data_IF_991589248705
#
_entry.id   IF_991589248705
#
_cell.length_a   1.000
_cell.length_b   1.000
_cell.length_c   1.000
_cell.angle_alpha   90.00
_cell.angle_beta   90.00
_cell.angle_gamma   90.00
#
_symmetry.space_group_name_H-M   'P 1'
#
loop_
_entity.id
_entity.type
_entity.pdbx_description
1 polymer ?
#
# COMPACT_ATOMS: atom_id res chain seq x y z
N UNK A 1 33.19 -34.83 -3.67
CA UNK A 1 33.42 -33.58 -4.04
C UNK A 1 31.74 -33.03 -4.29
N UNK A 2 30.55 -32.18 -3.58
CA UNK A 2 29.72 -31.75 -3.56
C UNK A 2 29.69 -30.48 -4.84
N UNK A 3 29.67 -30.43 -5.97
CA UNK A 3 28.92 -29.44 -6.67
C UNK A 3 27.78 -28.23 -6.39
N UNK A 4 28.33 -27.43 -5.42
CA UNK A 4 26.85 -26.37 -5.26
C UNK A 4 26.66 -25.91 -6.15
N UNK A 5 25.26 -25.77 -6.54
CA UNK A 5 25.11 -24.86 -7.61
C UNK A 5 25.23 -23.48 -7.26
N UNK A 6 25.97 -22.62 -8.78
CA UNK A 6 26.76 -21.17 -8.89
C UNK A 6 25.31 -20.71 -9.42
N UNK A 7 24.60 -20.16 -8.74
CA UNK A 7 23.82 -18.97 -8.88
C UNK A 7 23.98 -18.32 -9.48
N UNK A 8 24.13 -17.94 -10.40
CA UNK A 8 24.73 -16.54 -11.37
C UNK A 8 23.53 -15.79 -11.67
N UNK A 9 23.12 -14.74 -10.86
CA UNK A 9 22.51 -13.52 -10.67
C UNK A 9 22.57 -13.46 -12.63
N UNK A 10 21.54 -13.69 -13.04
CA UNK A 10 21.67 -12.88 -14.59
C UNK A 10 21.58 -11.36 -14.11
N UNK A 11 22.04 -10.96 -15.52
CA UNK A 11 21.84 -9.64 -15.55
C UNK A 11 20.73 -8.96 -15.65
N UNK A 12 20.81 -8.38 -13.87
CA UNK A 12 19.03 -7.57 -14.26
C UNK A 12 18.76 -6.82 -15.53
N UNK A 13 17.93 -7.40 -16.25
CA UNK A 13 17.26 -7.08 -17.23
C UNK A 13 16.60 -5.63 -16.76
N UNK A 14 17.47 -4.60 -17.57
CA UNK A 14 17.22 -3.29 -17.36
C UNK A 14 15.21 -2.91 -17.57
N UNK A 15 14.46 -3.45 -16.85
CA UNK A 15 13.11 -3.33 -16.80
C UNK A 15 12.97 -1.99 -16.42
N UNK A 16 13.10 -1.46 -17.51
CA UNK A 16 12.31 0.38 -17.49
C UNK A 16 11.01 -0.31 -16.97
N UNK A 17 9.93 0.27 -15.85
CA UNK A 17 8.44 0.18 -15.69
C UNK A 17 7.85 1.13 -17.03
N UNK A 18 6.87 0.20 -17.72
CA UNK A 18 6.22 1.42 -18.60
C UNK A 18 5.35 1.56 -17.75
N UNK A 19 5.15 3.17 -17.64
CA UNK A 19 4.06 3.77 -16.89
C UNK A 19 2.81 3.82 -17.47
N UNK A 20 2.98 3.83 -18.49
CA UNK A 20 1.46 3.66 -18.91
C UNK A 20 0.92 2.39 -19.15
N UNK A 21 1.53 1.38 -19.49
CA UNK A 21 0.93 0.39 -18.86
C UNK A 21 0.64 -0.12 -17.61
N UNK A 22 1.37 0.47 -16.79
CA UNK A 22 1.21 0.25 -15.08
C UNK A 22 -0.20 1.06 -14.86
N UNK A 23 -0.23 1.70 -15.08
CA UNK A 23 -2.01 2.97 -14.78
C UNK A 23 -2.78 2.21 -15.21
N UNK A 24 -2.83 1.11 -16.10
CA UNK A 24 -4.25 0.38 -16.30
C UNK A 24 -4.61 -0.87 -15.57
N UNK A 25 -3.62 -0.87 -14.64
CA UNK A 25 -3.93 -1.92 -13.18
C UNK A 25 -3.61 -1.42 -12.39
N UNK A 26 -2.67 -0.50 -11.65
CA UNK A 26 -2.70 0.40 -10.56
C UNK A 26 -2.73 1.86 -10.82
N UNK A 27 -3.78 2.33 -9.84
CA UNK A 27 -3.65 3.77 -9.91
C UNK A 27 -3.30 4.71 -9.81
N UNK A 28 -2.74 4.05 -8.25
CA UNK A 28 -1.07 5.03 -7.23
C UNK A 28 -0.69 3.29 -6.43
N UNK A 29 0.58 3.33 -6.17
CA UNK A 29 1.45 3.14 -4.56
C UNK A 29 1.24 3.83 -3.80
N UNK A 30 0.56 4.06 -2.46
CA UNK A 30 0.50 4.69 -0.77
C UNK A 30 1.60 3.48 0.04
N UNK A 31 1.91 4.77 0.69
CA UNK A 31 2.44 4.90 2.03
C UNK A 31 1.89 5.15 3.04
N UNK A 32 1.67 4.50 3.85
CA UNK A 32 0.79 5.77 4.72
C UNK A 32 1.32 4.77 6.41
N UNK A 33 1.51 5.94 7.40
CA UNK A 33 2.10 5.94 8.30
C UNK A 33 1.06 6.71 9.49
N UNK A 34 0.95 5.39 10.77
CA UNK A 34 0.34 6.21 11.93
C UNK A 34 1.44 7.12 12.54
N UNK A 35 0.80 8.32 12.83
CA UNK A 35 1.67 9.06 13.67
C UNK A 35 1.13 9.57 14.76
N UNK A 36 1.61 9.59 15.98
CA UNK A 36 0.85 9.67 17.48
C UNK A 36 0.19 11.19 17.79
N UNK A 37 0.53 11.76 16.64
CA UNK A 37 -0.05 13.22 17.25
C UNK A 37 -1.39 13.60 16.31
N UNK A 38 -0.66 13.20 14.72
CA UNK A 38 -1.33 13.79 14.14
C UNK A 38 -2.68 12.77 13.04
N UNK A 39 -2.32 11.40 13.74
CA UNK A 39 -3.20 9.95 13.00
C UNK A 39 -2.41 9.16 11.74
N UNK A 40 -3.54 9.09 11.16
CA UNK A 40 -3.38 8.41 10.03
C UNK A 40 -2.63 9.38 8.75
N UNK A 41 -1.28 9.34 8.13
CA UNK A 41 -0.84 10.22 7.16
C UNK A 41 -0.34 9.39 6.25
N UNK A 42 -0.63 10.29 5.09
CA UNK A 42 0.33 9.72 3.83
C UNK A 42 1.36 10.59 3.77
N UNK A 43 2.11 9.21 3.31
CA UNK A 43 3.71 9.81 3.24
C UNK A 43 4.80 9.35 2.06
N UNK A 44 3.93 8.95 1.30
CA UNK A 44 4.44 8.69 -0.17
C UNK A 44 3.77 8.32 -1.02
N UNK A 45 3.04 8.70 -2.44
CA UNK A 45 2.53 8.58 -3.43
C UNK A 45 2.89 8.27 -4.53
N UNK A 46 2.80 7.24 -5.02
CA UNK A 46 3.23 6.84 -6.57
C UNK A 46 2.76 6.31 -7.78
N UNK A 47 2.07 7.17 -8.60
CA UNK A 47 2.78 8.46 -9.31
C UNK A 47 2.69 9.78 -8.18
N UNK A 48 3.27 10.76 -8.06
CA UNK A 48 2.98 11.76 -7.12
C UNK A 48 1.65 12.69 -7.24
N UNK A 49 1.15 13.02 -6.90
CA UNK A 49 -0.16 13.66 -6.54
C UNK A 49 -1.59 12.95 -7.68
N UNK A 50 -1.11 11.64 -7.40
CA UNK A 50 -2.24 10.92 -8.00
C UNK A 50 -3.78 10.93 -7.19
N UNK A 51 -3.68 11.16 -6.03
CA UNK A 51 -4.89 11.29 -5.18
C UNK A 51 -5.13 12.96 -5.24
N UNK A 52 -6.58 13.30 -4.55
CA UNK A 52 -7.22 14.96 -4.04
C UNK A 52 -6.82 14.32 -2.83
N UNK A 53 -6.93 15.89 -2.50
CA UNK A 53 -6.96 15.54 -0.47
C UNK A 53 -7.92 14.96 -0.22
N UNK A 54 -9.29 14.94 -0.74
CA UNK A 54 -10.56 13.67 -0.06
C UNK A 54 -9.91 12.72 -0.31
N UNK A 55 -9.57 12.25 -1.21
CA UNK A 55 -8.82 10.90 -1.33
C UNK A 55 -7.72 10.19 -0.60
N UNK A 56 -7.16 11.27 -0.57
CA UNK A 56 -5.87 10.85 0.55
C UNK A 56 -6.33 10.99 2.04
N UNK A 57 -7.11 11.59 2.53
CA UNK A 57 -7.95 11.33 3.73
C UNK A 57 -8.75 10.01 3.90
N UNK A 58 -9.56 9.35 2.34
CA UNK A 58 -10.25 8.40 2.61
C UNK A 58 -9.45 6.86 2.34
N UNK A 59 -8.12 7.08 1.90
CA UNK A 59 -7.15 5.94 1.89
C UNK A 59 -6.47 5.91 3.51
N UNK A 60 -6.22 7.22 3.82
CA UNK A 60 -5.50 7.28 4.87
C UNK A 60 -6.04 6.77 5.87
N UNK A 61 -7.91 6.87 6.32
CA UNK A 61 -8.44 6.34 7.34
C UNK A 61 -8.82 4.90 6.49
N UNK A 62 -8.95 4.29 6.03
CA UNK A 62 -8.84 3.10 5.34
C UNK A 62 -7.78 1.93 5.21
N UNK A 63 -6.48 2.76 5.56
CA UNK A 63 -5.45 1.95 5.16
C UNK A 63 -5.36 1.34 6.45
N UNK A 64 -6.05 1.40 7.79
CA UNK A 64 -5.54 0.54 8.72
C UNK A 64 -6.49 0.34 9.94
N UNK A 65 -6.30 -1.19 10.27
CA UNK A 65 -7.55 -2.24 10.57
C UNK A 65 -8.17 -1.54 11.74
N UNK A 66 -9.49 -1.78 12.39
CA UNK A 66 -10.34 -1.04 13.17
C UNK A 66 -10.01 -1.88 14.68
N UNK A 67 -9.53 -2.36 14.64
CA UNK A 67 -9.01 -3.22 15.66
C UNK A 67 -7.76 -4.12 15.58
N UNK A 68 -7.09 -3.61 16.79
CA UNK A 68 -5.90 -4.76 17.21
C UNK A 68 -6.20 -5.40 18.19
N UNK A 69 -6.38 -6.99 17.88
CA UNK A 69 -6.54 -7.73 19.01
C UNK A 69 -4.94 -7.93 19.47
N UNK A 70 -4.50 -7.31 20.19
CA UNK A 70 -2.91 -7.86 20.49
C UNK A 70 -2.81 -8.71 21.64
N UNK A 71 -2.35 -10.02 21.03
CA UNK A 71 -1.79 -11.23 21.87
C UNK A 71 -0.66 -10.65 22.36
N UNK A 72 -0.57 -10.21 23.45
CA UNK A 72 0.81 -9.62 24.86
C UNK A 72 1.56 -10.49 24.05
N UNK A 73 2.71 -10.37 22.91
CA UNK A 73 4.32 -11.11 22.82
C UNK A 73 4.96 -9.25 22.67
N UNK A 74 5.90 -9.38 23.44
CA UNK A 74 6.70 -7.90 23.41
C UNK A 74 7.15 -7.18 22.83
N UNK A 75 7.68 -8.07 21.54
CA UNK A 75 8.39 -8.20 20.40
C UNK A 75 8.02 -8.84 19.38
N UNK A 76 6.78 -8.82 19.05
CA UNK A 76 6.03 -9.32 17.73
C UNK A 76 5.67 -8.06 16.22
N UNK A 77 6.30 -8.30 15.42
CA UNK A 77 5.91 -8.04 14.24
C UNK A 77 4.42 -8.40 13.74
N UNK A 78 3.78 -7.74 13.38
CA UNK A 78 2.36 -8.40 13.28
C UNK A 78 1.68 -7.82 12.05
N UNK A 79 1.52 -8.69 10.62
CA UNK A 79 1.03 -8.24 9.25
C UNK A 79 -0.13 -8.80 9.05
N UNK A 80 -0.88 -8.27 8.64
CA UNK A 80 -2.14 -8.27 7.90
C UNK A 80 -2.34 -7.66 6.53
N UNK A 81 -3.28 -8.62 5.75
CA UNK A 81 -3.39 -8.11 4.06
C UNK A 81 -4.96 -7.92 4.32
N UNK A 82 -5.76 -6.74 4.00
CA UNK A 82 -7.06 -6.24 3.84
C UNK A 82 -7.52 -5.98 2.56
N UNK A 83 -8.41 -5.55 1.99
CA UNK A 83 -8.72 -4.83 1.38
C UNK A 83 -10.05 -3.74 1.68
N UNK A 84 -10.31 -2.98 0.90
CA UNK A 84 -11.44 -1.48 0.79
C UNK A 84 -11.65 -1.29 0.19
N UNK A 85 -13.22 -0.59 0.12
CA UNK A 85 -13.16 0.23 -1.57
C UNK A 85 -13.95 1.67 -0.71
N UNK A 86 -13.85 2.98 -1.66
CA UNK A 86 -14.77 4.18 -1.28
C UNK A 86 -14.97 4.46 -2.55
N UNK A 87 -16.47 5.09 -2.05
CA UNK A 87 -16.81 5.62 -3.39
C UNK A 87 -16.33 7.03 -3.85
N UNK A 88 -15.97 7.47 -5.46
CA UNK A 88 -15.53 8.80 -5.39
C UNK A 88 -16.48 9.17 -5.86
N UNK A 89 -16.43 11.11 -5.87
CA UNK A 89 -17.31 12.06 -6.01
C UNK A 89 -17.27 12.53 -7.31
N UNK A 90 -18.53 12.29 -7.76
CA UNK A 90 -18.55 12.68 -9.41
C UNK A 90 -18.12 13.99 -9.62
N UNK A 91 -17.18 14.41 -10.51
CA UNK A 91 -16.73 16.12 -10.84
C UNK A 91 -17.74 16.53 -11.53
N UNK A 92 -18.24 17.34 -11.04
CA UNK A 92 -19.59 18.14 -11.89
C UNK A 92 -18.97 18.67 -13.17
N UNK A 93 -18.55 17.77 -14.11
CA UNK A 93 -17.75 18.97 -15.57
C UNK A 93 -19.24 18.08 -15.96
N UNK A 94 -19.68 19.52 -16.74
CA UNK A 94 -21.20 19.15 -17.57
C UNK A 94 -20.67 18.75 -18.89
N UNK A 95 -19.58 17.76 -18.85
CA UNK A 95 -19.04 17.49 -20.97
C UNK A 95 -18.65 15.62 -20.59
N UNK A 96 -19.34 14.67 -19.14
CA UNK A 96 -19.24 13.55 -19.38
C UNK A 96 -20.29 12.75 -19.11
N UNK A 97 -21.24 12.89 -19.86
CA UNK A 97 -22.27 11.58 -20.13
C UNK A 97 -21.93 10.23 -21.00
N UNK A 98 -20.39 9.93 -21.52
CA UNK A 98 -20.20 9.50 -22.12
C UNK A 98 -19.36 8.07 -21.17
N UNK A 99 -18.93 8.13 -20.29
CA UNK A 99 -18.17 6.93 -19.19
C UNK A 99 -18.84 7.15 -18.28
N UNK A 100 -18.85 5.58 -18.22
CA UNK A 100 -19.76 5.36 -16.94
C UNK A 100 -18.46 5.55 -15.53
N UNK A 101 -17.55 6.12 -15.57
CA UNK A 101 -15.98 6.19 -14.93
C UNK A 101 -15.88 6.09 -13.64
N UNK A 102 -15.11 5.31 -12.78
CA UNK A 102 -14.79 4.40 -11.43
C UNK A 102 -15.59 5.24 -10.74
N UNK A 103 -16.67 4.81 -10.11
CA UNK A 103 -17.44 5.13 -9.26
C UNK A 103 -16.66 4.54 -7.73
N UNK A 104 -16.10 3.70 -8.14
CA UNK A 104 -14.76 3.32 -7.00
C UNK A 104 -13.44 3.49 -6.75
N UNK A 105 -12.79 3.74 -6.19
CA UNK A 105 -11.30 3.39 -6.09
C UNK A 105 -11.29 2.25 -5.16
N UNK A 106 -10.54 1.34 -5.09
CA UNK A 106 -10.36 0.10 -4.50
C UNK A 106 -8.57 0.00 -3.94
N UNK A 107 -8.80 -0.12 -2.74
CA UNK A 107 -7.49 0.00 -2.14
C UNK A 107 -7.09 -1.35 -1.20
N UNK A 108 -6.33 -2.07 -1.58
CA UNK A 108 -5.17 -3.00 -1.02
C UNK A 108 -4.34 -3.15 0.07
N UNK A 109 -4.28 -3.54 1.12
CA UNK A 109 -3.60 -3.28 2.21
C UNK A 109 -2.52 -4.42 2.80
N UNK A 110 -1.91 -4.00 2.63
CA UNK A 110 -0.69 -4.50 3.60
C UNK A 110 -0.14 -3.97 5.02
N UNK A 111 -0.82 -4.16 5.64
CA UNK A 111 -0.41 -3.59 7.21
C UNK A 111 0.52 -4.02 8.23
N UNK A 112 1.78 -3.63 8.89
CA UNK A 112 3.01 -4.17 9.41
C UNK A 112 2.53 -2.77 11.09
N UNK A 113 2.05 -3.75 12.31
CA UNK A 113 2.36 -3.23 13.55
C UNK A 113 3.67 -3.98 13.92
N UNK A 114 4.57 -3.33 14.64
CA UNK A 114 5.83 -3.72 15.51
C UNK A 114 6.02 -3.04 16.45
N UNK A 115 6.14 -3.75 17.42
CA UNK A 115 6.22 -3.32 19.08
C UNK A 115 7.62 -2.91 19.26
N UNK A 116 7.60 -1.89 19.69
CA UNK A 116 8.82 -0.89 20.14
C UNK A 116 8.89 -0.17 21.34
N UNK A 117 9.42 -0.44 22.26
CA UNK A 117 9.36 -0.29 23.92
C UNK A 117 10.16 1.48 24.08
N UNK A 118 10.95 1.69 23.29
CA UNK A 118 12.03 3.00 22.86
C UNK A 118 10.75 4.36 21.99
N UNK A 119 9.59 3.78 21.63
CA UNK A 119 8.65 4.00 21.16
C UNK A 119 7.50 4.88 21.93
N UNK A 120 7.34 6.08 21.96
CA UNK A 120 6.60 6.91 23.24
C UNK A 120 5.11 5.89 23.49
N UNK A 121 4.58 5.40 22.46
CA UNK A 121 3.33 4.29 22.69
C UNK A 121 3.68 2.72 22.44
N UNK A 122 5.28 2.16 22.73
CA UNK A 122 5.13 0.85 22.48
C UNK A 122 5.48 0.17 21.09
N UNK A 123 5.49 1.08 19.87
CA UNK A 123 5.50 0.50 18.83
C UNK A 123 5.36 1.17 17.55
N UNK A 124 5.28 1.21 16.16
CA UNK A 124 4.99 1.79 14.81
C UNK A 124 3.75 0.78 14.13
N UNK A 125 3.18 1.59 12.87
CA UNK A 125 2.61 0.95 12.45
C UNK A 125 2.42 1.99 11.04
N UNK A 126 2.41 1.27 10.36
CA UNK A 126 2.81 1.67 8.41
C UNK A 126 2.00 0.53 7.50
N UNK A 127 1.51 0.78 6.68
CA UNK A 127 0.21 0.44 5.56
C UNK A 127 1.47 0.56 4.36
N UNK A 128 2.02 -0.41 3.55
CA UNK A 128 1.86 -0.06 1.66
C UNK A 128 0.52 -0.61 0.94
N UNK A 129 0.37 0.38 0.13
CA UNK A 129 -0.88 0.10 -0.14
C UNK A 129 -1.11 0.20 -1.69
N UNK A 130 -1.62 -0.73 -2.52
CA UNK A 130 -2.15 -0.67 -3.74
C UNK A 130 -3.50 -0.04 -4.08
N UNK A 131 -3.64 0.90 -4.96
CA UNK A 131 -5.44 1.41 -5.26
C UNK A 131 -5.48 1.16 -6.96
N UNK A 132 -6.50 0.68 -7.18
CA UNK A 132 -6.49 0.10 -8.85
C UNK A 132 -8.27 1.01 -8.60
N UNK A 133 -8.69 1.01 -9.91
CA UNK A 133 -10.23 1.33 -10.55
C UNK A 133 -11.01 0.04 -10.42
N UNK A 134 -10.07 -1.14 -10.32
CA UNK A 134 -10.69 -2.65 -10.83
C UNK A 134 -10.26 -3.46 -10.03
N UNK A 135 -11.37 -3.80 -9.68
CA UNK A 135 -11.03 -5.10 -8.43
C UNK A 135 -10.51 -6.24 -8.57
N UNK A 136 -8.71 -6.45 -8.55
CA UNK A 136 -7.80 -7.31 -9.00
C UNK A 136 -7.17 -7.97 -8.22
N UNK A 137 -8.32 -8.08 -7.13
CA UNK A 137 -7.74 -9.26 -5.64
C UNK A 137 -6.76 -10.34 -5.99
N UNK A 138 -7.31 -11.39 -7.14
CA UNK A 138 -6.24 -12.18 -7.55
C UNK A 138 -4.77 -12.16 -7.44
N UNK A 139 -4.76 -10.40 -8.05
CA UNK A 139 -3.54 -10.22 -8.70
C UNK A 139 -2.71 -9.48 -7.25
N UNK A 140 -3.50 -8.39 -6.71
CA UNK A 140 -3.10 -7.58 -5.42
C UNK A 140 -2.58 -7.98 -4.30
N UNK A 141 -3.53 -9.09 -4.09
CA UNK A 141 -3.13 -10.00 -2.92
C UNK A 141 -1.76 -10.58 -2.98
N UNK A 142 -1.32 -11.67 -3.73
CA UNK A 142 -0.05 -12.14 -3.71
C UNK A 142 0.86 -10.96 -4.15
N UNK A 143 0.56 -9.69 -4.79
CA UNK A 143 1.68 -9.16 -5.32
C UNK A 143 2.12 -8.26 -3.34
N UNK A 144 0.91 -8.07 -2.48
CA UNK A 144 1.20 -7.38 -1.49
C UNK A 144 2.11 -8.37 -1.04
N UNK A 145 1.87 -9.47 -0.65
CA UNK A 145 2.64 -10.70 0.52
C UNK A 145 4.28 -10.66 -0.17
N UNK A 146 4.70 -9.78 -1.65
CA UNK A 146 6.08 -9.89 -1.78
C UNK A 146 6.63 -8.42 -1.28
N UNK A 147 5.82 -7.36 -2.08
CA UNK A 147 6.02 -5.96 -1.62
C UNK A 147 5.83 -5.18 -0.52
N UNK A 148 5.20 -6.11 0.37
CA UNK A 148 4.65 -5.48 1.80
C UNK A 148 6.12 -6.06 2.16
N UNK A 149 6.52 -6.98 2.86
CA UNK A 149 7.86 -7.46 3.22
C UNK A 149 9.07 -6.47 2.83
N UNK A 150 9.46 -6.34 1.54
CA UNK A 150 10.19 -5.98 0.55
C UNK A 150 10.07 -4.35 0.88
N UNK A 151 9.53 -3.53 1.37
CA UNK A 151 8.93 -2.19 1.59
C UNK A 151 9.97 -2.20 3.16
N UNK A 152 9.21 -2.63 3.61
CA UNK A 152 9.87 -2.70 5.35
C UNK A 152 11.34 -3.29 5.23
N UNK A 153 11.81 -4.16 4.43
CA UNK A 153 13.47 -4.80 4.66
C UNK A 153 14.57 -4.19 3.88
N UNK A 154 14.07 -3.38 2.57
CA UNK A 154 14.69 -2.82 1.43
C UNK A 154 14.36 -1.50 1.60
N UNK A 155 13.43 -0.78 1.60
CA UNK A 155 12.90 0.38 1.51
C UNK A 155 13.63 1.43 2.44
N UNK A 156 13.17 2.65 2.41
CA UNK A 156 13.82 3.68 3.04
C UNK A 156 13.32 3.62 4.37
N UNK A 157 14.04 2.97 5.23
CA UNK A 157 13.79 2.39 7.02
C UNK A 157 13.18 3.73 7.69
N UNK A 158 11.77 3.19 7.87
CA UNK A 158 10.88 3.94 8.39
C UNK A 158 11.48 4.51 10.39
#
# INVERSE_FOLDING_TARGET
>A
MSRSPSFSARSELSIKPDPESLKRWVHAFCIMRFDLEQGQLLEECYPPNSLSQEEEIEVSFNSFPDSVSQKHNRSSIHDCIFFFRFRRPKKNTEEEEVDGGDRYLYGYVFNRQRHDERLRRGGEQKSVVILSHTPYSSVFRPLLQIIGPLYFDVGNKA
#
